data_IF_945229786892
#
_entry.id   IF_945229786892
#
_cell.length_a   1.000
_cell.length_b   1.000
_cell.length_c   1.000
_cell.angle_alpha   90.00
_cell.angle_beta   90.00
_cell.angle_gamma   90.00
#
_symmetry.space_group_name_H-M   'P 1'
#
loop_
_entity.id
_entity.type
_entity.pdbx_description
1 polymer ?
#
# COMPACT_ATOMS: atom_id res chain seq x y z
N UNK A 1 -50.14 61.35 69.69
CA UNK A 1 -49.90 60.75 68.34
C UNK A 1 -48.09 61.22 67.88
N UNK A 2 -47.52 59.99 68.04
CA UNK A 2 -46.03 60.15 67.44
C UNK A 2 -45.90 58.06 67.11
N UNK A 3 -46.47 58.63 65.90
CA UNK A 3 -45.78 56.75 65.35
C UNK A 3 -44.20 56.68 65.20
N UNK A 4 -43.09 55.94 65.19
CA UNK A 4 -41.95 55.88 65.11
C UNK A 4 -42.39 54.72 64.01
N UNK A 5 -41.61 54.36 62.50
CA UNK A 5 -41.98 53.61 61.44
C UNK A 5 -40.51 52.40 61.60
N UNK A 6 -40.37 51.82 62.12
CA UNK A 6 -39.59 50.62 62.25
C UNK A 6 -39.04 50.35 60.80
N UNK A 7 -37.76 50.07 59.89
CA UNK A 7 -37.22 50.14 58.92
C UNK A 7 -36.79 48.50 58.77
N UNK A 8 -37.43 47.47 58.54
CA UNK A 8 -36.89 46.15 58.92
C UNK A 8 -35.96 45.98 57.50
N UNK A 9 -34.35 45.82 57.32
CA UNK A 9 -33.40 45.92 56.58
C UNK A 9 -33.53 44.01 56.43
N UNK A 10 -34.09 43.89 55.70
CA UNK A 10 -33.81 41.90 54.95
C UNK A 10 -32.77 42.28 54.16
N UNK A 11 -31.55 42.02 54.35
CA UNK A 11 -30.22 41.30 53.49
C UNK A 11 -31.07 39.60 52.75
N UNK A 12 -31.25 39.92 51.47
CA UNK A 12 -30.97 38.67 51.03
C UNK A 12 -30.29 38.34 50.18
N UNK A 13 -29.40 36.96 50.92
CA UNK A 13 -28.16 36.20 50.36
C UNK A 13 -28.49 35.26 49.65
N UNK A 14 -28.07 35.89 48.11
CA UNK A 14 -28.33 35.39 47.08
C UNK A 14 -26.93 34.38 46.82
N UNK A 15 -27.04 32.59 46.96
CA UNK A 15 -26.51 32.09 47.09
C UNK A 15 -26.24 31.99 45.23
N UNK A 16 -25.54 32.30 44.31
CA UNK A 16 -24.78 32.18 43.16
C UNK A 16 -24.25 30.53 43.22
N UNK A 17 -25.17 29.69 43.28
CA UNK A 17 -24.09 28.24 42.72
C UNK A 17 -24.03 28.72 41.37
N UNK A 18 -22.66 29.42 40.94
CA UNK A 18 -21.71 29.45 39.92
C UNK A 18 -21.82 27.71 39.28
N UNK A 19 -22.53 27.01 38.35
CA UNK A 19 -22.46 26.20 37.54
C UNK A 19 -20.89 26.51 37.16
N UNK A 20 -19.82 25.79 37.42
CA UNK A 20 -18.68 25.91 36.61
C UNK A 20 -18.34 25.06 35.61
N UNK A 21 -19.28 25.71 33.94
CA UNK A 21 -19.14 24.44 33.35
C UNK A 21 -17.34 24.78 33.07
N UNK A 22 -16.61 23.54 33.57
CA UNK A 22 -15.18 23.45 32.94
C UNK A 22 -14.85 23.32 31.85
N UNK A 23 -14.98 24.77 31.05
CA UNK A 23 -14.63 24.10 29.91
C UNK A 23 -13.71 23.83 29.69
N UNK A 24 -13.14 22.79 29.12
CA UNK A 24 -11.72 21.86 28.58
C UNK A 24 -10.85 23.46 27.56
N UNK A 25 -9.69 23.11 28.13
CA UNK A 25 -8.52 23.78 27.57
C UNK A 25 -8.25 23.71 26.24
N UNK A 26 -8.25 24.75 25.40
CA UNK A 26 -7.88 24.20 23.83
C UNK A 26 -6.84 22.95 23.37
N UNK A 27 -6.09 23.36 24.24
CA UNK A 27 -5.06 21.73 24.63
C UNK A 27 -5.53 20.48 24.40
N UNK A 28 -6.34 20.36 25.61
CA UNK A 28 -7.23 19.21 25.80
C UNK A 28 -8.10 18.67 25.00
N UNK A 29 -8.88 19.62 23.84
CA UNK A 29 -9.84 19.45 22.91
C UNK A 29 -8.80 19.17 21.50
N UNK A 30 -7.58 19.73 21.89
CA UNK A 30 -6.47 19.57 20.71
C UNK A 30 -6.08 18.44 20.56
N UNK A 31 -5.73 17.65 21.54
CA UNK A 31 -5.23 16.28 22.24
C UNK A 31 -5.97 15.37 21.75
N UNK A 32 -7.39 15.27 22.55
CA UNK A 32 -8.79 14.45 22.10
C UNK A 32 -8.61 14.54 20.82
N UNK A 33 -8.76 15.51 19.82
CA UNK A 33 -8.65 15.59 18.38
C UNK A 33 -7.69 15.06 17.53
N UNK A 34 -6.36 14.94 18.12
CA UNK A 34 -5.31 14.48 17.18
C UNK A 34 -5.41 12.99 17.76
N UNK A 35 -5.75 12.33 18.82
CA UNK A 35 -6.18 11.55 19.15
C UNK A 35 -7.31 10.45 18.28
N UNK A 36 -8.29 10.80 18.57
CA UNK A 36 -9.21 10.21 17.67
C UNK A 36 -9.40 10.30 16.23
N UNK A 37 -8.07 11.44 15.27
CA UNK A 37 -8.29 11.30 14.34
C UNK A 37 -7.14 10.30 13.50
N UNK A 38 -5.98 9.65 15.09
CA UNK A 38 -4.84 9.10 14.03
C UNK A 38 -5.29 7.55 14.63
N UNK A 39 -6.07 7.53 15.62
CA UNK A 39 -6.11 6.07 16.23
C UNK A 39 -7.59 5.13 15.96
N UNK A 40 -8.54 6.62 15.43
CA UNK A 40 -10.24 5.74 15.54
C UNK A 40 -10.91 6.02 16.92
N UNK A 41 -10.47 6.17 17.79
CA UNK A 41 -10.86 5.85 19.03
C UNK A 41 -10.62 6.74 20.45
N UNK A 42 -11.26 7.06 20.73
CA UNK A 42 -11.44 8.12 22.20
C UNK A 42 -10.03 8.02 23.35
N UNK A 43 -9.23 8.77 23.39
CA UNK A 43 -8.11 8.20 24.34
C UNK A 43 -8.46 8.39 25.80
N UNK A 44 -7.86 7.27 26.74
CA UNK A 44 -8.48 6.81 27.59
C UNK A 44 -7.85 8.53 28.55
N UNK A 45 -8.17 8.66 29.72
CA UNK A 45 -8.23 9.95 30.71
C UNK A 45 -6.43 10.08 31.05
N UNK A 46 -5.52 9.22 31.11
CA UNK A 46 -4.22 9.47 31.43
C UNK A 46 -3.69 9.65 30.30
N UNK A 47 -4.17 8.80 28.81
CA UNK A 47 -3.18 9.36 27.62
C UNK A 47 -3.75 10.74 27.15
N UNK A 48 -5.13 11.31 27.81
CA UNK A 48 -5.29 12.70 26.80
C UNK A 48 -4.72 13.76 28.02
N UNK A 49 -4.81 13.65 29.07
CA UNK A 49 -3.89 14.21 29.97
C UNK A 49 -2.54 14.49 29.99
N UNK A 50 -1.62 13.56 29.25
CA UNK A 50 -0.55 13.53 28.83
C UNK A 50 -0.15 13.69 27.39
N UNK A 51 -1.09 14.24 26.76
CA UNK A 51 -1.25 14.34 25.63
C UNK A 51 -1.16 15.97 25.56
N UNK A 52 -2.56 16.74 26.63
CA UNK A 52 -2.76 17.74 26.87
C UNK A 52 -1.50 18.85 27.32
N UNK A 53 -0.38 18.13 28.21
CA UNK A 53 0.75 18.69 28.72
C UNK A 53 1.67 18.67 27.38
N UNK A 54 1.81 17.67 26.51
CA UNK A 54 2.91 17.56 25.46
C UNK A 54 2.65 18.88 24.41
N UNK A 55 0.78 19.06 24.24
CA UNK A 55 0.85 20.51 23.44
C UNK A 55 1.33 21.74 24.11
N UNK A 56 1.36 21.24 25.26
CA UNK A 56 1.57 22.92 25.58
C UNK A 56 3.12 23.39 26.11
N UNK A 57 3.81 22.11 25.83
CA UNK A 57 5.69 22.00 25.44
C UNK A 57 5.77 22.18 23.90
N UNK A 58 5.46 21.10 23.12
CA UNK A 58 5.15 21.28 21.86
C UNK A 58 3.78 22.04 20.89
N UNK A 59 3.86 22.92 20.73
CA UNK A 59 2.20 23.42 20.05
C UNK A 59 2.47 23.43 18.94
N UNK A 60 3.70 22.83 17.93
CA UNK A 60 3.18 21.89 16.79
C UNK A 60 2.01 20.46 16.93
N UNK A 61 1.96 19.92 17.76
CA UNK A 61 1.49 18.92 18.09
C UNK A 61 2.22 17.30 18.01
N UNK A 62 3.35 18.23 16.89
CA UNK A 62 3.98 16.43 17.28
C UNK A 62 4.51 15.54 18.08
N UNK A 63 4.68 15.75 19.04
CA UNK A 63 4.96 15.16 20.01
C UNK A 63 3.63 14.39 20.86
N UNK A 64 2.66 15.43 20.77
CA UNK A 64 1.30 14.37 20.99
C UNK A 64 0.70 13.52 20.04
N UNK A 65 0.98 13.76 18.86
CA UNK A 65 0.76 12.87 17.97
C UNK A 65 1.71 11.59 18.10
N UNK A 66 3.03 11.45 18.07
CA UNK A 66 3.62 10.59 18.59
C UNK A 66 3.70 9.55 19.79
N UNK A 67 2.57 10.48 21.15
CA UNK A 67 1.90 9.56 21.78
C UNK A 67 0.89 9.16 21.08
N UNK A 68 -0.28 9.68 20.71
CA UNK A 68 -1.02 8.89 20.08
C UNK A 68 -1.08 7.84 19.35
N UNK A 69 0.44 7.82 18.67
CA UNK A 69 0.66 6.27 17.10
C UNK A 69 0.95 5.13 18.64
N UNK A 70 1.22 5.80 19.69
CA UNK A 70 1.59 4.37 20.69
C UNK A 70 0.15 3.19 20.86
N UNK A 71 -0.89 3.87 20.89
CA UNK A 71 -2.25 3.30 20.68
C UNK A 71 -2.24 2.31 19.44
N UNK A 72 -2.53 0.80 20.32
CA UNK A 72 -3.14 -0.18 18.88
C UNK A 72 -3.78 0.04 18.16
N UNK A 73 -5.09 0.45 18.86
CA UNK A 73 -5.40 0.82 17.03
C UNK A 73 -5.04 1.51 16.34
N UNK A 74 -4.21 2.79 16.06
CA UNK A 74 -3.12 2.95 14.99
C UNK A 74 -2.51 2.22 14.41
N UNK A 75 -2.01 0.66 14.60
CA UNK A 75 -1.45 0.09 13.81
C UNK A 75 -2.50 -0.80 13.76
N UNK A 76 -3.45 -1.42 14.18
CA UNK A 76 -4.29 -2.51 14.07
C UNK A 76 -5.68 -1.91 13.14
N UNK A 77 -5.88 -0.68 13.11
CA UNK A 77 -7.20 -0.53 12.39
C UNK A 77 -7.02 0.72 11.67
N UNK A 78 -6.51 1.71 12.08
CA UNK A 78 -5.76 2.69 11.10
C UNK A 78 -5.28 2.76 9.79
N UNK A 79 -4.02 2.27 10.31
CA UNK A 79 -2.78 2.26 8.99
C UNK A 79 -3.27 0.59 8.49
N UNK A 80 -3.63 -0.38 9.04
CA UNK A 80 -4.46 -1.43 8.67
C UNK A 80 -5.81 -0.91 7.37
N UNK A 81 -6.56 -0.29 7.72
CA UNK A 81 -7.39 0.30 7.09
C UNK A 81 -6.96 1.18 5.62
N UNK A 82 -5.73 1.58 5.84
CA UNK A 82 -5.48 2.85 5.16
C UNK A 82 -4.64 1.96 3.98
N UNK A 83 -4.06 0.69 3.98
CA UNK A 83 -3.52 0.34 3.28
C UNK A 83 -4.09 -1.12 2.18
N UNK A 84 -5.06 -1.10 3.32
CA UNK A 84 -6.01 -2.66 2.79
C UNK A 84 -6.91 -3.02 1.39
N UNK A 85 -7.54 -0.91 0.98
CA UNK A 85 -7.90 -0.77 0.00
C UNK A 85 -6.69 -0.99 -1.34
N UNK A 86 -5.34 -1.34 -1.03
CA UNK A 86 -4.30 -1.08 -1.83
C UNK A 86 -4.08 -2.88 -2.63
N UNK A 87 -4.56 -3.91 -1.68
CA UNK A 87 -4.39 -4.90 -1.66
C UNK A 87 -5.47 -5.77 -2.40
N UNK A 88 -6.48 -5.52 -2.95
CA UNK A 88 -7.98 -5.35 -3.59
C UNK A 88 -8.02 -4.74 -4.81
N UNK A 89 -9.05 -5.54 -5.88
CA UNK A 89 -9.51 -4.50 -7.04
C UNK A 89 -10.45 -3.60 -6.81
N UNK A 90 -11.47 -4.22 -5.66
CA UNK A 90 -12.54 -3.47 -5.02
C UNK A 90 -12.25 -2.27 -4.46
N UNK A 91 -10.90 -1.65 -3.98
CA UNK A 91 -10.67 -0.61 -3.05
C UNK A 91 -11.04 -0.73 -1.76
N UNK A 92 -11.85 -2.02 -1.69
CA UNK A 92 -12.28 -1.79 0.18
C UNK A 92 -11.56 -2.22 0.70
N UNK A 93 -11.84 -1.57 2.34
CA UNK A 93 -11.36 -1.51 3.26
C UNK A 93 -11.44 -3.11 4.38
N UNK A 94 -12.47 -4.06 3.58
CA UNK A 94 -13.19 -4.88 4.40
C UNK A 94 -12.26 -6.18 3.97
N UNK A 95 -11.18 -6.18 3.86
CA UNK A 95 -10.11 -7.17 3.82
C UNK A 95 -9.68 -7.45 4.37
N UNK A 96 -9.10 -9.05 5.36
CA UNK A 96 -8.27 -9.20 6.02
C UNK A 96 -6.86 -8.77 6.23
N UNK A 97 -6.00 -8.83 7.16
CA UNK A 97 -4.79 -8.55 6.80
C UNK A 97 -4.09 -9.75 6.47
N UNK A 98 -3.08 -8.97 5.64
CA UNK A 98 -2.35 -9.77 4.42
C UNK A 98 -0.79 -9.89 4.51
N UNK A 99 -0.08 -10.58 3.85
CA UNK A 99 1.16 -9.86 3.93
C UNK A 99 1.53 -8.38 2.94
N UNK A 100 0.59 -8.02 2.49
CA UNK A 100 0.90 -6.85 1.94
C UNK A 100 0.43 -5.33 2.34
N UNK A 101 -0.54 -5.97 3.29
CA UNK A 101 -0.78 -5.09 4.48
C UNK A 101 -0.03 -5.18 5.82
N UNK A 102 0.50 -6.10 5.99
CA UNK A 102 1.41 -6.35 7.10
C UNK A 102 2.82 -5.29 6.73
N UNK A 103 3.25 -6.01 5.41
CA UNK A 103 4.21 -5.21 4.66
C UNK A 103 4.47 -3.79 5.03
N UNK A 104 3.55 -3.15 4.66
CA UNK A 104 3.53 -1.79 4.93
C UNK A 104 3.03 -1.14 6.01
N UNK A 105 2.62 -2.06 7.42
CA UNK A 105 2.32 -1.42 8.52
C UNK A 105 3.57 -1.99 9.10
N UNK A 106 4.58 -2.92 9.06
CA UNK A 106 5.84 -3.02 9.43
C UNK A 106 7.06 -2.07 8.95
N UNK A 107 6.37 -1.34 7.91
CA UNK A 107 7.82 -0.25 7.24
C UNK A 107 7.82 1.04 7.91
N UNK A 108 6.46 1.19 8.11
CA UNK A 108 6.20 2.54 8.62
C UNK A 108 6.27 2.45 10.35
N UNK A 109 5.82 1.68 11.22
CA UNK A 109 6.80 1.18 12.21
C UNK A 109 8.26 1.08 12.64
N UNK A 110 8.91 0.66 11.85
CA UNK A 110 10.32 0.82 11.40
C UNK A 110 11.04 1.99 11.35
N UNK A 111 10.05 2.62 10.49
CA UNK A 111 10.96 4.11 9.66
C UNK A 111 12.08 3.57 8.31
N UNK A 112 11.50 2.12 7.62
CA UNK A 112 11.92 1.92 6.36
C UNK A 112 11.67 3.28 5.42
N UNK A 113 13.05 3.41 4.45
CA UNK A 113 12.75 4.06 3.35
C UNK A 113 11.48 3.69 2.73
N UNK A 114 10.66 4.09 2.33
CA UNK A 114 9.20 3.56 1.78
C UNK A 114 9.32 3.31 0.49
N UNK A 115 10.54 3.73 -0.59
CA UNK A 115 11.13 3.85 -1.72
C UNK A 115 11.35 2.18 -1.93
N UNK A 116 11.34 1.09 -0.74
CA UNK A 116 11.72 -0.02 -0.54
C UNK A 116 10.30 -1.04 -1.03
N UNK A 117 9.16 -0.15 -0.49
CA UNK A 117 8.20 -0.95 -0.60
C UNK A 117 7.93 -1.82 -2.00
N UNK A 118 8.47 -0.80 -3.03
CA UNK A 118 8.16 -1.73 -4.48
C UNK A 118 9.76 -2.35 -4.76
N UNK A 119 10.93 -2.73 -4.15
CA UNK A 119 11.94 -3.07 -4.60
C UNK A 119 12.46 -3.67 -3.26
N UNK A 120 12.25 -3.79 -2.36
CA UNK A 120 13.20 -4.30 -1.17
C UNK A 120 13.08 -5.87 -1.55
N UNK A 121 13.49 -6.63 -0.85
CA UNK A 121 13.82 -8.29 -0.70
C UNK A 121 13.08 -8.09 1.14
N UNK A 122 11.93 -7.50 1.31
CA UNK A 122 11.68 -7.33 2.52
C UNK A 122 10.05 -7.94 2.50
N UNK A 123 9.39 -8.43 3.59
CA UNK A 123 7.91 -9.03 4.17
C UNK A 123 7.86 -8.81 5.85
N UNK A 124 6.83 -8.58 6.16
CA UNK A 124 7.15 -8.59 7.57
C UNK A 124 5.65 -9.49 7.96
N UNK A 125 6.02 -10.89 8.81
CA UNK A 125 5.01 -11.62 9.26
C UNK A 125 5.24 -11.50 10.68
N UNK A 126 3.80 -12.29 11.58
CA UNK A 126 3.66 -12.40 12.62
C UNK A 126 5.00 -12.93 13.82
N UNK A 127 5.53 -13.03 14.79
CA UNK A 127 6.94 -13.61 15.01
C UNK A 127 6.25 -14.88 15.59
N UNK A 128 7.30 -16.68 15.06
CA UNK A 128 7.02 -17.60 15.34
C UNK A 128 6.42 -17.88 17.05
N UNK A 129 6.70 -17.16 17.88
CA UNK A 129 6.87 -16.82 18.87
C UNK A 129 5.77 -16.81 19.36
N UNK A 130 4.72 -15.72 18.79
CA UNK A 130 3.45 -15.35 19.30
C UNK A 130 2.61 -16.73 19.51
N UNK A 131 2.03 -16.87 20.79
CA UNK A 131 1.05 -17.77 21.17
C UNK A 131 0.25 -17.06 21.10
N UNK A 132 -1.46 -18.03 19.84
CA UNK A 132 -2.50 -17.70 20.21
C UNK A 132 -3.04 -18.51 21.11
N UNK A 133 -4.85 -17.72 20.94
CA UNK A 133 -5.21 -17.85 22.31
C UNK A 133 -5.63 -19.41 22.67
N UNK A 134 -5.54 -20.46 22.20
CA UNK A 134 -5.59 -21.71 22.63
C UNK A 134 -4.34 -22.08 23.07
N UNK A 135 -3.13 -21.60 23.03
CA UNK A 135 -2.02 -22.06 23.52
C UNK A 135 -1.23 -23.22 22.93
N UNK A 136 -1.81 -22.68 21.16
CA UNK A 136 -0.74 -23.01 20.06
C UNK A 136 0.05 -22.09 19.41
N UNK A 137 0.81 -22.23 18.42
CA UNK A 137 1.72 -21.22 17.99
C UNK A 137 1.11 -20.62 17.02
N UNK A 138 1.51 -19.49 16.78
CA UNK A 138 0.97 -18.83 15.27
C UNK A 138 0.82 -19.67 14.03
N UNK A 139 0.07 -19.94 13.52
CA UNK A 139 0.09 -20.10 11.89
C UNK A 139 1.73 -20.11 10.72
N UNK A 140 2.05 -20.79 10.77
CA UNK A 140 3.89 -20.46 9.78
C UNK A 140 3.05 -19.78 8.57
N UNK A 141 3.92 -18.57 7.71
CA UNK A 141 3.40 -18.09 6.61
C UNK A 141 3.49 -19.10 5.47
N UNK A 142 2.73 -19.54 4.78
CA UNK A 142 2.13 -19.87 3.24
C UNK A 142 1.84 -19.40 2.21
N UNK A 143 2.83 -19.43 1.17
CA UNK A 143 2.23 -18.87 0.03
C UNK A 143 1.18 -19.27 -0.80
N UNK A 144 0.38 -20.17 -0.46
CA UNK A 144 -0.74 -20.94 -0.42
C UNK A 144 -1.93 -20.20 0.23
N UNK A 145 -2.00 -19.87 1.25
CA UNK A 145 -2.91 -19.46 1.77
C UNK A 145 -3.06 -18.01 2.83
N UNK A 146 -3.82 -17.50 3.47
CA UNK A 146 -3.63 -16.45 4.01
C UNK A 146 -4.03 -16.38 5.57
N UNK A 147 -3.52 -17.74 6.04
CA UNK A 147 -3.90 -18.18 7.21
C UNK A 147 -3.31 -17.77 8.47
N UNK A 148 -1.98 -17.35 8.33
CA UNK A 148 -1.35 -16.72 9.21
C UNK A 148 -1.77 -15.84 9.42
N UNK A 149 -1.64 -13.96 8.30
CA UNK A 149 -2.44 -13.25 8.87
C UNK A 149 -3.77 -13.22 9.69
N UNK A 150 -4.73 -13.45 8.88
CA UNK A 150 -6.15 -14.03 9.75
C UNK A 150 -6.02 -14.19 10.87
N UNK A 151 -4.68 -15.36 11.36
CA UNK A 151 -4.82 -15.61 12.96
C UNK A 151 -3.87 -14.21 13.45
N UNK A 152 -3.79 -13.89 13.21
CA UNK A 152 -2.65 -12.48 13.84
C UNK A 152 -3.50 -11.14 13.57
N UNK A 153 -4.03 -11.37 12.95
CA UNK A 153 -5.57 -9.73 13.05
C UNK A 153 -6.55 -11.06 14.22
N UNK A 154 -7.15 -11.95 14.28
CA UNK A 154 -7.75 -12.27 15.33
C UNK A 154 -7.08 -12.06 16.78
N UNK A 155 -6.27 -12.21 16.86
CA UNK A 155 -5.63 -11.51 18.21
C UNK A 155 -6.12 -10.45 18.76
N UNK A 156 -6.38 -9.34 17.76
CA UNK A 156 -6.95 -8.21 18.26
C UNK A 156 -5.63 -7.01 18.81
N UNK A 157 -5.98 -5.75 18.97
CA UNK A 157 -5.25 -4.55 19.29
C UNK A 157 -4.45 -4.66 20.41
N UNK A 158 -4.94 -5.84 21.43
CA UNK A 158 -3.73 -5.73 22.51
C UNK A 158 -3.21 -7.21 22.52
N UNK A 159 -3.65 -8.12 22.75
CA UNK A 159 -2.48 -9.45 22.38
C UNK A 159 -2.07 -9.27 21.00
N UNK A 160 -2.28 -9.37 19.88
CA UNK A 160 -1.74 -8.93 18.57
C UNK A 160 -1.56 -7.21 17.88
N UNK A 161 -0.88 -7.19 18.95
CA UNK A 161 -0.75 -5.43 18.79
C UNK A 161 0.01 -5.55 17.58
N UNK A 162 0.15 -4.64 16.43
CA UNK A 162 0.81 -5.17 15.31
C UNK A 162 1.93 -3.80 15.57
N UNK A 163 1.97 -2.74 16.05
CA UNK A 163 3.04 -1.94 16.81
C UNK A 163 3.77 -2.25 17.36
N UNK A 164 4.05 -3.58 17.58
CA UNK A 164 5.28 -4.12 18.66
C UNK A 164 6.07 -5.14 17.48
N UNK A 165 7.05 -4.84 17.81
CA UNK A 165 8.02 -5.58 17.23
C UNK A 165 8.25 -6.75 17.89
N UNK A 166 7.86 -7.66 18.64
CA UNK A 166 7.79 -8.94 18.93
C UNK A 166 6.87 -9.45 18.28
N UNK A 167 5.56 -8.58 18.09
CA UNK A 167 4.50 -9.31 17.46
C UNK A 167 4.56 -9.69 15.99
N UNK A 168 4.61 -8.19 15.19
CA UNK A 168 5.23 -8.24 13.56
C UNK A 168 6.65 -7.64 13.53
N UNK A 169 6.86 -9.13 12.68
CA UNK A 169 8.95 -8.99 12.81
C UNK A 169 9.25 -8.37 11.08
N UNK A 170 9.70 -8.00 10.69
CA UNK A 170 10.52 -7.93 9.23
C UNK A 170 11.33 -9.61 9.09
N UNK A 171 11.18 -9.58 8.10
CA UNK A 171 11.39 -10.91 7.42
C UNK A 171 12.79 -10.62 6.07
N UNK A 172 13.25 -11.79 5.32
CA UNK A 172 13.64 -11.78 4.13
C UNK A 172 12.75 -11.99 3.27
N UNK A 173 12.00 -11.76 2.08
CA UNK A 173 11.27 -11.84 1.40
C UNK A 173 11.59 -13.36 0.54
N UNK A 174 12.78 -13.66 0.33
CA UNK A 174 13.27 -14.53 -0.87
C UNK A 174 13.17 -15.64 0.41
N UNK A 175 13.92 -15.49 1.02
CA UNK A 175 14.05 -16.74 2.33
C UNK A 175 12.46 -17.21 3.28
N UNK A 176 11.31 -16.50 2.97
CA UNK A 176 9.94 -16.85 3.45
C UNK A 176 9.60 -17.56 2.27
N UNK A 177 10.02 -16.32 0.93
CA UNK A 177 8.82 -17.17 -0.11
C UNK A 177 9.39 -18.48 -1.03
N UNK A 178 10.87 -18.04 -0.43
CA UNK A 178 11.31 -19.28 -1.78
C UNK A 178 11.70 -18.68 -3.07
N UNK A 179 11.17 -17.29 -2.95
CA UNK A 179 11.82 -16.25 -4.41
C UNK A 179 13.16 -16.16 -4.41
N UNK A 180 14.14 -16.19 -6.03
CA UNK A 180 14.81 -15.92 -5.73
C UNK A 180 15.08 -14.60 -5.28
N UNK A 181 16.00 -13.89 -4.61
CA UNK A 181 16.56 -12.26 -4.02
C UNK A 181 16.26 -11.72 -4.86
N UNK A 182 16.77 -11.80 -6.44
CA UNK A 182 16.67 -10.94 -7.74
C UNK A 182 15.28 -10.81 -8.12
N UNK A 183 13.96 -11.86 -8.04
CA UNK A 183 12.57 -12.31 -8.20
C UNK A 183 12.17 -11.35 -7.08
N UNK A 184 12.23 -11.03 -6.31
CA UNK A 184 11.78 -10.07 -5.34
C UNK A 184 11.36 -8.52 -5.54
N UNK A 185 10.00 -7.77 -5.11
CA UNK A 185 9.95 -6.77 -5.05
C UNK A 185 9.32 -5.98 -3.87
N UNK A 186 9.41 -5.92 -2.69
CA UNK A 186 8.46 -5.96 -1.84
C UNK A 186 7.32 -6.27 -1.75
N UNK A 187 5.87 -5.35 -1.86
CA UNK A 187 4.69 -5.25 -2.35
C UNK A 187 4.09 -5.95 -3.27
N UNK A 188 4.98 -5.81 -4.64
CA UNK A 188 4.82 -6.49 -5.43
C UNK A 188 4.82 -7.94 -5.86
N UNK A 189 5.57 -8.55 -4.77
CA UNK A 189 5.80 -9.86 -5.15
C UNK A 189 4.89 -10.91 -3.78
N UNK A 190 4.55 -10.16 -3.59
CA UNK A 190 3.77 -10.73 -2.19
C UNK A 190 2.29 -11.59 -3.07
N UNK A 191 2.57 -12.56 -2.07
CA UNK A 191 0.60 -13.51 -2.31
C UNK A 191 -0.45 -12.59 -2.77
N UNK A 192 -0.65 -11.88 -1.65
CA UNK A 192 -1.85 -10.96 -1.60
C UNK A 192 -1.96 -9.71 -2.85
N UNK A 193 -0.56 -9.12 -3.33
CA UNK A 193 -0.50 -8.71 -4.77
C UNK A 193 -0.96 -9.35 -5.77
N UNK A 194 -0.02 -10.42 -5.59
CA UNK A 194 -0.40 -11.88 -6.97
C UNK A 194 -1.35 -12.26 -7.01
N UNK A 195 -2.82 -12.79 -6.11
CA UNK A 195 -3.64 -12.66 -5.93
C UNK A 195 -4.68 -11.84 -6.32
N UNK A 196 -4.64 -10.38 -6.08
CA UNK A 196 -5.24 -9.52 -6.82
C UNK A 196 -4.85 -8.93 -8.08
N UNK A 197 -3.69 -8.83 -8.44
CA UNK A 197 -3.25 -8.22 -9.94
C UNK A 197 -3.01 -9.14 -10.65
N UNK A 198 -2.24 -10.29 -10.53
CA UNK A 198 -1.98 -11.35 -11.87
C UNK A 198 -2.92 -11.90 -12.28
N UNK A 199 -4.12 -11.82 -11.83
CA UNK A 199 -4.47 -12.73 -12.47
C UNK A 199 -5.40 -12.04 -13.60
N UNK A 200 -5.06 -13.25 -14.44
CA UNK A 200 -5.39 -13.07 -16.03
C UNK A 200 -4.87 -11.72 -16.63
N UNK A 201 -4.17 -12.22 -17.84
CA UNK A 201 -3.77 -11.32 -18.84
C UNK A 201 -2.10 -10.88 -18.69
N UNK A 202 -1.48 -9.46 -19.29
CA UNK A 202 -0.26 -9.63 -18.91
C UNK A 202 0.29 -8.75 -17.86
N UNK A 203 -0.39 -8.98 -16.66
CA UNK A 203 0.16 -8.01 -15.46
C UNK A 203 -0.15 -6.39 -15.38
N UNK A 204 -1.06 -6.55 -16.66
CA UNK A 204 -1.61 -4.66 -16.64
C UNK A 204 -2.16 -4.12 -15.33
N UNK A 205 -2.65 -4.86 -14.59
CA UNK A 205 -4.08 -4.76 -13.32
C UNK A 205 -2.75 -4.75 -12.46
N UNK A 206 -1.63 -5.27 -12.00
CA UNK A 206 -0.67 -4.82 -11.35
C UNK A 206 -0.15 -3.75 -11.46
N UNK A 207 0.37 -3.58 -12.59
CA UNK A 207 0.88 -2.06 -12.97
C UNK A 207 0.23 -0.94 -12.68
N UNK A 208 -0.77 -1.00 -13.05
CA UNK A 208 -2.46 0.29 -13.12
C UNK A 208 -2.04 0.22 -11.59
N UNK A 209 -2.39 -0.86 -10.56
CA UNK A 209 -2.99 -0.20 -8.87
C UNK A 209 -1.68 -0.13 -8.42
N UNK A 210 -0.15 0.33 -8.60
CA UNK A 210 0.91 0.06 -8.44
C UNK A 210 0.85 1.62 -8.81
N UNK A 211 0.64 2.39 -9.75
CA UNK A 211 0.56 3.65 -9.93
C UNK A 211 -0.58 4.17 -9.38
N UNK A 212 -1.32 3.72 -9.34
CA UNK A 212 -2.59 4.41 -8.10
C UNK A 212 -2.22 4.39 -6.86
N UNK A 213 -1.89 3.23 -6.39
CA UNK A 213 -1.20 3.15 -4.48
C UNK A 213 -0.14 4.21 -4.04
N UNK A 214 0.87 4.22 -4.90
CA UNK A 214 2.25 4.52 -4.80
C UNK A 214 2.59 5.58 -5.31
N UNK A 215 2.07 6.11 -6.77
CA UNK A 215 2.47 7.22 -7.86
C UNK A 215 1.48 7.63 -7.85
N UNK A 216 0.58 8.47 -7.19
CA UNK A 216 -0.60 9.29 -6.87
C UNK A 216 -1.55 9.56 -7.76
N UNK A 217 -1.54 8.33 -9.31
CA UNK A 217 -1.69 8.94 -10.72
C UNK A 217 -2.33 7.82 -10.94
N UNK A 218 -2.74 7.87 -11.79
CA UNK A 218 -3.79 6.62 -12.57
C UNK A 218 -3.01 6.43 -14.51
N UNK A 219 -3.67 5.30 -14.90
CA UNK A 219 -3.19 5.45 -16.45
C UNK A 219 -3.86 6.90 -17.10
N UNK A 220 -4.19 6.86 -16.67
CA UNK A 220 -5.59 8.03 -17.55
C UNK A 220 -4.63 9.15 -17.67
N UNK A 221 -4.84 9.85 -16.57
CA UNK A 221 -3.51 11.28 -16.58
C UNK A 221 -2.33 11.30 -17.30
N UNK A 222 -1.71 9.80 -17.33
CA UNK A 222 -0.66 9.71 -18.13
C UNK A 222 -0.74 9.19 -19.27
N UNK A 223 -1.75 9.47 -20.07
CA UNK A 223 -1.61 8.68 -21.69
C UNK A 223 -0.88 9.97 -22.30
N UNK A 224 0.07 9.35 -23.01
CA UNK A 224 0.83 10.38 -24.08
C UNK A 224 1.20 9.34 -25.37
N UNK A 225 0.73 9.71 -26.27
CA UNK A 225 0.21 9.34 -27.92
C UNK A 225 1.34 9.80 -28.79
N UNK A 226 2.30 10.79 -27.87
CA UNK A 226 4.08 10.85 -28.42
C UNK A 226 4.71 10.22 -27.92
N UNK A 227 4.70 9.27 -27.32
CA UNK A 227 5.84 7.88 -27.00
C UNK A 227 5.81 7.13 -28.28
N UNK A 228 7.12 6.59 -28.22
CA UNK A 228 7.51 5.18 -29.42
C UNK A 228 6.65 4.28 -28.83
N UNK A 229 5.43 3.43 -30.34
CA UNK A 229 4.72 2.34 -29.33
C UNK A 229 5.56 0.64 -29.98
N UNK A 230 6.67 1.10 -30.06
CA UNK A 230 8.05 -0.20 -30.56
C UNK A 230 7.33 -1.79 -29.13
N UNK A 231 7.51 -1.46 -28.06
CA UNK A 231 7.09 -2.04 -26.83
C UNK A 231 5.68 -2.47 -27.21
N UNK A 232 4.50 -1.95 -27.83
CA UNK A 232 3.12 -2.71 -27.60
C UNK A 232 2.68 -3.94 -27.86
N UNK A 233 2.48 -4.90 -27.28
CA UNK A 233 2.53 -6.04 -27.95
C UNK A 233 1.84 -6.46 -28.80
N UNK A 234 1.67 -7.53 -29.67
CA UNK A 234 0.72 -8.18 -30.43
C UNK A 234 -0.86 -8.35 -30.06
N UNK A 235 -1.09 -8.37 -28.76
CA UNK A 235 -2.33 -8.37 -28.24
C UNK A 235 -3.35 -8.02 -28.84
N UNK A 236 -2.77 -6.29 -28.69
CA UNK A 236 -3.61 -5.11 -28.41
C UNK A 236 -4.40 -4.84 -30.18
N UNK A 237 -5.16 -5.05 -30.65
CA UNK A 237 -5.64 -4.60 -31.86
C UNK A 237 -5.20 -3.48 -32.36
N UNK A 238 -4.89 -2.96 -33.21
CA UNK A 238 -4.79 -2.00 -33.96
C UNK A 238 -5.77 -1.16 -34.52
N UNK A 239 -7.29 -1.98 -34.98
CA UNK A 239 -8.28 -1.45 -34.96
C UNK A 239 -9.54 -1.92 -34.68
N UNK A 240 -9.44 -1.13 -33.13
CA UNK A 240 -10.19 -1.66 -32.57
C UNK A 240 -11.65 -1.25 -32.84
N UNK A 241 -12.91 -1.93 -33.24
CA UNK A 241 -13.99 -2.11 -33.57
C UNK A 241 -14.00 -1.95 -35.11
N UNK A 242 -12.94 -2.25 -35.93
CA UNK A 242 -12.56 -1.73 -37.16
C UNK A 242 -11.93 -0.25 -37.79
N UNK A 243 -11.73 0.01 -36.69
CA UNK A 243 -11.68 1.82 -37.09
C UNK A 243 -9.84 1.69 -35.97
N UNK A 244 -8.34 1.85 -37.30
CA UNK A 244 -7.68 2.37 -36.57
C UNK A 244 -7.32 3.63 -35.89
N UNK A 245 -7.86 4.44 -36.23
CA UNK A 245 -8.39 5.95 -35.36
C UNK A 245 -8.16 6.11 -33.85
N UNK A 246 -9.07 5.24 -33.27
CA UNK A 246 -9.12 4.85 -32.12
C UNK A 246 -8.22 4.30 -31.55
N UNK A 247 -7.10 3.26 -32.11
CA UNK A 247 -6.10 2.97 -31.28
C UNK A 247 -5.19 4.28 -31.39
N UNK A 248 -4.83 5.00 -32.66
CA UNK A 248 -3.82 6.13 -32.93
C UNK A 248 -4.28 7.40 -31.63
N UNK A 249 -5.17 7.27 -31.49
CA UNK A 249 -5.71 8.85 -30.54
C UNK A 249 -5.66 8.55 -29.09
N UNK A 250 -6.17 6.94 -28.99
CA UNK A 250 -6.85 6.81 -27.28
C UNK A 250 -6.12 5.86 -26.83
N UNK A 251 -6.17 4.55 -27.82
CA UNK A 251 -5.61 3.42 -26.81
C UNK A 251 -3.84 3.38 -27.04
N UNK A 252 -3.12 3.91 -28.03
CA UNK A 252 -1.95 4.33 -28.11
C UNK A 252 -1.35 4.79 -27.02
N UNK A 253 -1.67 6.05 -26.39
CA UNK A 253 -1.49 6.94 -25.20
C UNK A 253 -1.68 6.13 -23.80
N UNK A 254 -2.14 5.07 -23.72
CA UNK A 254 -1.53 4.07 -22.24
C UNK A 254 -0.50 3.28 -22.21
N UNK A 255 -0.83 2.53 -24.06
CA UNK A 255 -0.05 1.27 -24.02
C UNK A 255 1.75 1.73 -24.59
N UNK A 256 1.50 2.89 -25.08
CA UNK A 256 3.37 3.40 -25.47
C UNK A 256 4.21 3.77 -24.15
N UNK A 257 3.69 3.87 -22.85
CA UNK A 257 4.15 3.92 -22.22
C UNK A 257 4.42 2.45 -21.07
N UNK A 258 2.89 2.54 -20.87
CA UNK A 258 2.70 0.84 -20.25
C UNK A 258 3.72 -0.17 -20.98
N UNK A 259 3.14 -0.73 -22.19
CA UNK A 259 3.52 -1.67 -22.34
C UNK A 259 5.44 -1.87 -22.31
N UNK A 260 6.15 -0.84 -22.92
CA UNK A 260 7.25 -0.72 -21.80
C UNK A 260 7.96 -0.91 -20.73
N UNK A 261 7.33 -1.72 -19.72
CA UNK A 261 7.64 -1.92 -18.39
C UNK A 261 6.80 -3.42 -18.06
N UNK A 262 6.11 -3.76 -19.36
CA UNK A 262 5.47 -5.19 -19.09
C UNK A 262 6.17 -6.34 -19.10
N UNK A 263 7.41 -6.18 -19.78
CA UNK A 263 8.47 -7.23 -19.66
C UNK A 263 8.79 -7.68 -18.24
N UNK A 264 9.15 -6.78 -17.47
CA UNK A 264 9.35 -6.64 -16.37
C UNK A 264 8.42 -8.12 -15.19
N UNK A 265 7.34 -8.18 -15.79
CA UNK A 265 6.71 -9.21 -15.21
C UNK A 265 6.59 -10.17 -15.90
N UNK A 266 7.37 -10.67 -17.22
CA UNK A 266 6.85 -11.79 -17.99
C UNK A 266 7.35 -12.63 -17.53
N UNK A 267 8.26 -13.30 -16.30
CA UNK A 267 8.38 -14.24 -15.93
C UNK A 267 7.24 -14.87 -14.73
N UNK A 268 6.43 -14.03 -14.41
CA UNK A 268 5.43 -14.01 -12.73
C UNK A 268 4.17 -14.71 -13.49
N UNK A 269 3.97 -15.24 -12.74
CA UNK A 269 2.27 -15.84 -12.82
C UNK A 269 1.49 -15.88 -11.87
N UNK A 270 0.17 -16.17 -11.93
CA UNK A 270 -0.62 -16.44 -10.83
C UNK A 270 -1.27 -17.95 -11.12
N UNK A 271 -0.78 -19.01 -10.11
CA UNK A 271 -1.44 -20.46 -10.24
C UNK A 271 -2.15 -20.68 -8.89
N UNK A 272 -2.65 -21.76 -9.32
CA UNK A 272 -3.97 -22.29 -8.43
C UNK A 272 -2.96 -23.71 -8.07
N UNK A 273 -3.22 -24.50 -7.02
CA UNK A 273 -3.15 -26.26 -6.48
C UNK A 273 -4.46 -26.97 -7.62
N UNK A 274 -3.19 -27.61 -8.45
CA UNK A 274 -4.21 -28.48 -9.12
C UNK A 274 -4.52 -30.06 -8.87
N UNK A 275 -5.09 -30.37 -8.52
CA UNK A 275 -5.57 -32.48 -7.97
C UNK A 275 -6.58 -33.04 -8.66
N UNK A 276 -6.41 -34.01 -9.65
CA UNK A 276 -7.10 -34.88 -10.75
C UNK A 276 -7.70 -33.96 -11.30
N UNK A 277 -7.21 -33.21 -12.29
CA UNK A 277 -8.10 -31.80 -13.22
C UNK A 277 -9.13 -30.94 -12.28
N UNK A 278 -8.89 -31.14 -11.12
CA UNK A 278 -9.59 -30.16 -10.29
C UNK A 278 -8.67 -29.32 -9.44
N UNK A 279 -8.99 -27.74 -10.24
CA UNK A 279 -8.42 -26.80 -9.51
C UNK A 279 -9.26 -26.15 -8.39
N UNK A 280 -8.18 -26.16 -7.22
CA UNK A 280 -8.66 -25.47 -6.03
C UNK A 280 -7.90 -23.65 -6.09
N UNK A 281 -9.34 -23.01 -6.32
CA UNK A 281 -9.49 -21.21 -6.40
C UNK A 281 -9.10 -20.79 -4.97
N UNK A 282 -9.25 -21.55 -4.20
CA UNK A 282 -8.98 -20.95 -2.55
C UNK A 282 -7.23 -21.18 -2.69
N UNK A 283 -6.29 -21.19 -3.51
CA UNK A 283 -4.94 -21.76 -2.89
C UNK A 283 -4.18 -20.40 -4.20
N UNK A 284 -4.57 -19.38 -4.50
CA UNK A 284 -3.87 -18.16 -5.36
C UNK A 284 -2.06 -18.25 -4.62
N UNK A 285 -1.13 -18.29 -5.58
CA UNK A 285 0.22 -18.56 -5.77
C UNK A 285 0.88 -18.06 -6.44
N UNK A 286 2.30 -16.98 -6.28
CA UNK A 286 2.60 -16.20 -7.30
C UNK A 286 3.44 -17.70 -7.66
N UNK A 287 3.67 -17.78 -8.89
CA UNK A 287 4.64 -18.40 -10.05
C UNK A 287 5.66 -17.73 -10.22
N UNK A 288 7.44 -18.45 -9.93
CA UNK A 288 8.29 -17.04 -10.50
C UNK A 288 9.41 -18.20 -11.40
N UNK A 289 9.08 -18.00 -13.15
CA UNK A 289 10.02 -19.05 -13.73
C UNK A 289 10.98 -17.99 -14.50
N UNK A 290 12.17 -18.19 -13.83
CA UNK A 290 13.70 -17.29 -14.29
C UNK A 290 14.05 -17.87 -15.57
N UNK A 291 13.89 -16.71 -16.82
CA UNK A 291 14.26 -17.02 -17.93
C UNK A 291 13.03 -17.80 -18.37
N UNK A 292 12.14 -17.95 -18.07
CA UNK A 292 10.97 -18.58 -19.09
C UNK A 292 9.58 -17.59 -19.37
N UNK A 293 9.10 -16.72 -20.33
CA UNK A 293 8.16 -16.28 -20.47
C UNK A 293 7.18 -16.56 -20.21
N UNK A 294 6.03 -16.36 -19.06
CA UNK A 294 4.63 -17.21 -19.19
C UNK A 294 3.65 -16.81 -20.14
N UNK A 295 2.94 -17.72 -20.19
CA UNK A 295 2.03 -18.21 -21.62
C UNK A 295 1.44 -17.02 -21.73
N UNK A 296 0.63 -16.29 -20.81
CA UNK A 296 -0.21 -15.21 -21.09
C UNK A 296 0.24 -13.89 -21.76
N UNK A 297 1.85 -13.93 -22.02
CA UNK A 297 2.36 -12.48 -22.77
C UNK A 297 2.47 -13.09 -24.33
N UNK A 298 2.38 -14.18 -24.78
CA UNK A 298 1.72 -14.47 -26.17
C UNK A 298 0.58 -15.31 -26.72
N UNK A 299 -0.06 -14.65 -25.70
CA UNK A 299 -1.89 -15.24 -26.16
C UNK A 299 -1.99 -13.78 -27.40
N UNK A 300 -3.35 -14.46 -28.12
CA UNK A 300 -3.59 -13.07 -29.04
C UNK A 300 -2.52 -12.96 -30.19
N UNK A 301 -1.35 -13.66 -30.43
CA UNK A 301 -0.81 -13.19 -31.27
C UNK A 301 -0.75 -12.77 -32.73
N UNK A 302 -2.38 -13.34 -33.54
CA UNK A 302 -3.55 -13.05 -34.46
C UNK A 302 -3.66 -11.44 -34.15
N UNK A 303 -4.09 -10.46 -32.98
CA UNK A 303 -4.38 -9.19 -32.92
C UNK A 303 -3.61 -8.29 -33.88
N UNK A 304 -2.73 -8.65 -33.54
CA UNK A 304 -1.54 -7.64 -34.68
C UNK A 304 -0.19 -8.48 -34.59
N UNK A 305 0.06 -8.78 -36.30
CA UNK A 305 1.47 -9.96 -35.45
C UNK A 305 2.90 -9.14 -35.60
N UNK A 306 2.47 -7.85 -36.58
CA UNK A 306 3.91 -7.18 -36.40
C UNK A 306 3.65 -6.50 -34.97
N UNK A 307 3.08 -6.57 -34.31
CA UNK A 307 3.49 -6.02 -32.51
C UNK A 307 4.57 -6.49 -31.83
N UNK A 308 5.08 -6.01 -30.36
CA UNK A 308 5.97 -6.40 -30.13
C UNK A 308 5.79 -8.29 -29.15
N UNK A 309 6.72 -9.07 -29.48
CA UNK A 309 6.94 -10.45 -28.89
C UNK A 309 7.70 -10.16 -27.25
N UNK A 310 6.86 -10.28 -26.22
CA UNK A 310 7.75 -10.66 -25.08
C UNK A 310 8.84 -11.78 -25.22
N UNK A 311 9.92 -11.93 -24.91
CA UNK A 311 11.28 -12.49 -24.93
C UNK A 311 11.66 -12.88 -23.67
N UNK A 312 11.88 -11.70 -22.80
CA UNK A 312 12.75 -11.42 -21.87
C UNK A 312 11.88 -10.86 -20.46
N UNK A 313 12.53 -10.70 -19.70
CA UNK A 313 11.77 -9.94 -18.50
C UNK A 313 12.70 -8.13 -18.73
N UNK A 314 13.08 -7.88 -19.67
CA UNK A 314 13.71 -6.39 -19.89
C UNK A 314 12.18 -5.12 -19.98
N UNK A 315 12.59 -4.58 -19.53
CA UNK A 315 11.49 -3.02 -19.70
C UNK A 315 12.32 -2.04 -19.72
N UNK A 316 11.46 -0.64 -20.26
CA UNK A 316 12.09 0.64 -20.65
C UNK A 316 11.21 1.75 -20.06
N UNK A 317 11.56 3.01 -19.92
CA UNK A 317 10.68 3.96 -18.81
C UNK A 317 10.83 5.31 -20.00
N UNK A 318 9.68 4.75 -20.90
CA UNK A 318 9.48 5.86 -21.81
C UNK A 318 9.06 7.75 -21.38
N UNK A 319 8.26 7.23 -20.22
CA UNK A 319 8.23 8.71 -19.69
C UNK A 319 8.31 9.40 -18.75
N UNK A 320 10.47 9.03 -19.00
CA UNK A 320 11.05 10.05 -18.65
C UNK A 320 11.45 11.16 -19.52
N UNK A 321 10.95 11.22 -21.01
CA UNK A 321 10.99 11.82 -22.00
C UNK A 321 9.33 12.43 -22.17
N UNK A 322 9.37 13.56 -22.74
CA UNK A 322 7.70 14.28 -22.84
C UNK A 322 6.96 14.61 -21.59
N UNK A 323 5.70 14.89 -21.51
CA UNK A 323 4.90 15.50 -20.90
C UNK A 323 4.96 14.98 -19.32
N UNK A 324 4.86 13.52 -19.16
CA UNK A 324 5.69 12.34 -17.96
C UNK A 324 6.64 13.08 -17.30
N UNK A 325 7.61 13.71 -18.01
CA UNK A 325 9.30 13.75 -17.55
C UNK A 325 8.57 14.23 -16.10
N UNK A 326 7.68 14.95 -15.96
CA UNK A 326 7.04 16.17 -15.12
C UNK A 326 6.96 14.85 -13.62
N UNK A 327 6.69 13.71 -13.50
CA UNK A 327 6.04 12.75 -12.48
C UNK A 327 8.06 12.76 -11.95
N UNK A 328 9.09 13.13 -12.59
CA UNK A 328 10.70 13.49 -11.62
C UNK A 328 11.16 12.70 -11.60
N UNK A 329 11.63 11.41 -11.97
CA UNK A 329 12.48 10.42 -12.16
C UNK A 329 14.22 11.02 -11.61
N UNK A 330 14.63 10.75 -10.36
CA UNK A 330 15.91 10.65 -10.36
C UNK A 330 16.66 9.82 -10.97
N UNK A 331 17.95 10.18 -11.20
CA UNK A 331 19.02 9.20 -11.65
C UNK A 331 19.98 8.28 -10.44
N UNK A 332 19.38 8.73 -9.52
CA UNK A 332 20.20 8.37 -7.79
C UNK A 332 19.76 7.69 -7.51
N UNK A 333 19.63 6.19 -8.10
CA UNK A 333 19.55 4.57 -7.38
C UNK A 333 20.69 3.81 -7.99
N UNK A 334 20.80 3.00 -7.29
CA UNK A 334 21.62 1.90 -7.14
C UNK A 334 21.32 1.17 -8.79
N UNK A 335 22.20 0.75 -9.81
CA UNK A 335 21.38 -0.06 -11.02
C UNK A 335 20.82 1.11 -11.89
N UNK A 336 21.12 2.22 -11.21
CA UNK A 336 20.38 2.97 -12.70
C UNK A 336 20.43 3.17 -14.07
N UNK A 337 19.98 2.64 -15.35
CA UNK A 337 20.59 2.95 -16.71
C UNK A 337 19.64 3.60 -17.52
N UNK A 338 20.30 4.33 -18.71
CA UNK A 338 19.78 5.22 -19.66
C UNK A 338 20.70 4.87 -20.87
N UNK A 339 19.55 5.05 -21.78
CA UNK A 339 19.59 4.64 -23.38
C UNK A 339 20.33 5.85 -23.71
N UNK A 340 20.69 6.42 -25.41
CA UNK A 340 20.82 7.30 -25.71
C UNK A 340 20.15 8.39 -26.07
N UNK A 341 18.83 7.45 -25.61
CA UNK A 341 17.61 8.56 -26.04
C UNK A 341 16.79 9.60 -25.03
N UNK A 342 17.77 8.74 -23.67
CA UNK A 342 16.92 9.31 -22.19
C UNK A 342 15.99 8.56 -21.96
N UNK A 343 15.75 7.08 -21.40
CA UNK A 343 14.75 6.33 -21.67
C UNK A 343 15.49 5.57 -20.38
N UNK A 344 15.27 5.16 -19.15
CA UNK A 344 15.84 4.51 -18.46
C UNK A 344 15.00 2.97 -19.14
N UNK A 345 16.22 1.82 -18.66
CA UNK A 345 15.81 0.63 -18.76
C UNK A 345 16.47 -0.43 -17.60
N UNK A 346 15.94 -1.79 -18.08
CA UNK A 346 16.52 -2.56 -16.73
C UNK A 346 15.66 -4.27 -17.29
N UNK A 347 15.74 -4.80 -16.41
CA UNK A 347 15.42 -6.32 -16.17
C UNK A 347 14.71 -6.66 -14.73
N UNK A 348 13.50 -7.27 -15.18
CA UNK A 348 12.60 -7.82 -13.86
C UNK A 348 11.76 -6.73 -13.24
N UNK A 349 10.39 -6.89 -12.44
CA UNK A 349 10.05 -6.12 -11.08
C UNK A 349 10.73 -5.48 -10.73
N UNK A 350 11.70 -6.25 -9.84
CA UNK A 350 12.70 -5.31 -8.63
C UNK A 350 13.29 -4.44 -8.97
N UNK A 351 13.74 -4.24 -10.48
CA UNK A 351 14.46 -2.95 -11.03
C UNK A 351 13.26 -1.97 -11.66
N UNK A 352 12.45 -2.17 -12.14
CA UNK A 352 11.32 -1.42 -12.53
C UNK A 352 10.97 -0.84 -11.36
N UNK A 353 10.57 -1.50 -10.27
CA UNK A 353 10.09 -1.18 -9.11
C UNK A 353 10.74 -0.31 -8.26
N UNK A 354 12.61 -0.09 -8.87
CA UNK A 354 13.36 0.89 -8.09
C UNK A 354 13.19 2.12 -8.75
N UNK A 355 12.68 1.81 -10.44
CA UNK A 355 12.81 2.88 -10.96
C UNK A 355 11.56 3.95 -10.54
N UNK A 356 10.09 3.08 -10.70
CA UNK A 356 8.98 3.55 -10.00
C UNK A 356 9.04 4.59 -8.80
N UNK A 357 9.54 3.86 -7.65
CA UNK A 357 9.95 4.39 -6.40
C UNK A 357 10.74 5.78 -6.19
N UNK A 358 11.78 5.75 -7.40
CA UNK A 358 12.37 7.36 -7.58
C UNK A 358 11.89 7.67 -8.17
N UNK A 359 10.53 8.43 -8.30
CA UNK A 359 9.82 9.34 -8.82
C UNK A 359 9.43 10.68 -7.42
N UNK A 360 9.16 11.47 -8.03
CA UNK A 360 8.64 12.51 -7.16
C UNK A 360 7.10 12.55 -7.05
N UNK A 361 6.35 11.43 -7.93
CA UNK A 361 4.98 11.37 -8.11
C UNK A 361 4.09 11.52 -6.37
#
# INVERSE_FOLDING_TARGET
MLKIPFVALSVGLVLLTGQAVIADTEQRRQAKRIHDRLTGTPPSEGVLAEMETLLTNDPTGKSAAEKALQDPAFYNVTLKNFAAPWTNEEQTVFTPLNDYTATVIGMIRDDIDFREVLSGDILYTGDPAVVVDDGNQSVDYSNFNNDHYVTLENLGPETGNLGDDSILVQQTQSAITGLDSAATAGIMTTRAAARAFFFKGTSRAMFRFTFMNHLCTDLEPIKDNSRIPDRVHRDVSRSPGGDSRIYLNSCVGCHAGMDGFMGAYAYYDLDFVEANDIVDETTPHLVYTPGEVQAKFLINENNFKPGHVTVDDSWINYWRNGQNALLGWTDNYAGFQIDEKGHAFGTGVKTMGRELSNSDA
#
